data_IF_900685531751
#
_entry.id   IF_900685531751
#
_cell.length_a   1.000
_cell.length_b   1.000
_cell.length_c   1.000
_cell.angle_alpha   90.00
_cell.angle_beta   90.00
_cell.angle_gamma   90.00
#
_symmetry.space_group_name_H-M   'P 1'
#
loop_
_entity.id
_entity.type
_entity.pdbx_description
1 polymer ?
#
# COMPACT_ATOMS: atom_id res chain seq x y z
N UNK A 1 -13.79 3.09 -4.57
CA UNK A 1 -13.31 2.48 -5.84
C UNK A 1 -11.81 2.36 -5.56
N UNK A 2 -11.23 1.20 -6.05
CA UNK A 2 -10.08 0.44 -5.35
C UNK A 2 -9.18 0.98 -6.39
N UNK A 3 -8.11 1.73 -5.56
CA UNK A 3 -7.35 2.50 -6.59
C UNK A 3 -5.89 1.14 -6.79
N UNK A 4 -6.13 0.20 -7.23
CA UNK A 4 -4.60 -0.58 -7.61
C UNK A 4 -3.84 0.03 -8.19
N UNK A 5 -2.31 0.52 -7.62
CA UNK A 5 -1.52 0.93 -8.12
C UNK A 5 -0.23 0.22 -7.99
N UNK A 6 1.36 0.44 -8.72
CA UNK A 6 2.16 -0.48 -8.26
C UNK A 6 2.44 0.13 -6.63
N UNK A 7 3.67 -0.88 -6.12
CA UNK A 7 4.18 -0.06 -5.03
C UNK A 7 5.07 1.43 -4.69
N UNK A 8 5.37 1.53 -5.57
CA UNK A 8 6.82 2.84 -5.91
C UNK A 8 5.42 3.53 -5.56
N UNK A 9 4.06 4.02 -6.34
CA UNK A 9 3.44 4.78 -6.99
C UNK A 9 2.57 4.48 -5.81
N UNK A 10 1.69 3.68 -4.81
CA UNK A 10 1.13 3.43 -4.19
C UNK A 10 2.23 4.32 -2.75
N UNK A 11 2.98 4.00 -2.37
CA UNK A 11 4.12 4.61 -1.35
C UNK A 11 3.97 5.84 -1.56
N UNK A 12 4.45 6.42 -2.96
CA UNK A 12 4.14 8.08 -3.19
C UNK A 12 3.25 9.00 -3.20
N UNK A 13 2.14 8.39 -3.76
CA UNK A 13 1.12 8.79 -2.93
C UNK A 13 0.70 8.55 -1.34
N UNK A 14 0.52 7.68 -0.49
CA UNK A 14 0.36 7.63 0.66
C UNK A 14 1.71 8.91 1.07
N UNK A 15 2.39 9.13 0.57
CA UNK A 15 3.14 10.45 1.29
C UNK A 15 2.82 11.82 0.81
N UNK A 16 2.24 12.10 -0.30
CA UNK A 16 1.64 13.13 -0.50
C UNK A 16 -0.14 13.48 -0.42
N UNK A 17 -0.50 12.45 0.15
CA UNK A 17 -1.87 12.54 1.14
C UNK A 17 -1.40 12.74 2.64
N UNK A 18 -0.73 11.84 3.11
CA UNK A 18 -0.36 11.89 4.40
C UNK A 18 0.99 11.94 4.54
N UNK A 19 1.92 12.84 4.75
CA UNK A 19 3.62 12.82 4.95
C UNK A 19 4.13 12.23 6.19
N UNK A 20 2.67 12.14 7.17
CA UNK A 20 3.45 11.74 8.52
C UNK A 20 2.83 9.71 8.78
N UNK A 21 2.50 9.27 7.57
CA UNK A 21 2.71 7.81 7.60
C UNK A 21 3.95 7.34 7.40
N UNK A 22 4.26 6.66 8.33
CA UNK A 22 5.61 5.58 8.23
C UNK A 22 5.36 4.87 7.54
N UNK A 23 4.81 3.99 6.23
CA UNK A 23 5.23 3.52 5.27
C UNK A 23 6.39 3.42 4.49
N UNK A 24 6.99 2.22 4.34
CA UNK A 24 8.07 1.90 3.83
C UNK A 24 7.81 0.74 2.76
N UNK A 25 8.34 0.75 1.45
CA UNK A 25 9.05 0.14 0.51
C UNK A 25 8.37 -1.63 1.38
N UNK A 26 9.26 -1.83 2.34
CA UNK A 26 9.55 -3.06 3.31
C UNK A 26 7.89 -3.25 3.87
N UNK A 27 7.55 -2.11 4.52
CA UNK A 27 6.20 -2.55 5.09
C UNK A 27 4.92 -2.51 4.32
N UNK A 28 5.09 -1.84 2.89
CA UNK A 28 4.10 -2.35 1.80
C UNK A 28 4.08 -4.13 1.52
N UNK A 29 5.76 -4.27 0.94
CA UNK A 29 6.17 -5.67 0.34
C UNK A 29 5.61 -6.73 1.75
N UNK A 30 5.79 -6.33 3.17
CA UNK A 30 5.75 -7.60 3.99
C UNK A 30 4.12 -7.53 4.31
N UNK A 31 3.38 -6.73 4.42
CA UNK A 31 1.75 -6.56 4.26
C UNK A 31 1.05 -7.38 3.33
N UNK A 32 1.85 -6.98 2.25
CA UNK A 32 1.70 -8.10 0.61
C UNK A 32 1.74 -9.78 1.28
N UNK A 33 2.86 -9.55 1.74
CA UNK A 33 3.48 -11.25 2.23
C UNK A 33 2.49 -11.76 3.28
N UNK A 34 2.31 -10.58 4.13
CA UNK A 34 1.54 -11.40 5.78
C UNK A 34 0.02 -11.22 4.74
N UNK A 35 -0.40 -10.81 3.88
CA UNK A 35 -1.96 -10.85 2.55
C UNK A 35 -3.03 -9.75 3.80
N UNK A 36 -1.74 -8.59 4.89
CA UNK A 36 -3.21 -7.92 5.03
C UNK A 36 -3.47 -6.74 4.34
N UNK A 37 -2.84 -6.86 3.45
CA UNK A 37 -3.51 -5.60 2.42
C UNK A 37 -3.17 -6.75 0.99
N UNK A 38 -4.83 -6.37 0.13
CA UNK A 38 -4.99 -6.74 -1.25
C UNK A 38 -3.82 -6.42 -1.80
N UNK A 39 -2.81 -7.53 -2.70
CA UNK A 39 -1.67 -7.42 -3.52
C UNK A 39 -2.06 -8.04 -4.08
N UNK A 40 -1.58 -7.94 -5.63
CA UNK A 40 -2.01 -8.77 -7.00
C UNK A 40 -0.27 -8.74 -7.60
N UNK A 41 0.09 -10.02 -7.29
CA UNK A 41 1.76 -9.85 -8.57
C UNK A 41 1.18 -10.51 -9.70
N UNK A 42 1.78 -9.24 -10.99
CA UNK A 42 1.43 -9.35 -12.01
C UNK A 42 2.92 -9.64 -12.67
N UNK A 43 3.32 -10.96 -13.04
CA UNK A 43 4.56 -11.00 -13.95
C UNK A 43 5.73 -10.85 -13.13
N UNK A 44 6.09 -9.03 -12.93
CA UNK A 44 7.15 -8.67 -12.86
C UNK A 44 7.08 -7.41 -11.33
N UNK A 45 5.90 -7.60 -11.50
CA UNK A 45 5.36 -6.38 -10.66
C UNK A 45 4.21 -6.89 -9.50
N UNK A 46 4.60 -6.01 -8.84
CA UNK A 46 3.40 -5.77 -7.29
C UNK A 46 2.23 -4.80 -7.37
N UNK A 47 1.29 -4.48 -7.59
CA UNK A 47 0.29 -4.22 -7.63
C UNK A 47 -0.21 -4.30 -5.87
N UNK A 48 -0.37 -3.46 -5.87
CA UNK A 48 -1.14 -3.03 -4.09
C UNK A 48 -2.61 -2.11 -4.43
N UNK A 49 -3.30 -2.30 -3.41
CA UNK A 49 -4.67 -1.72 -3.15
C UNK A 49 -4.07 -0.75 -2.18
N UNK A 50 -4.12 1.08 -2.76
CA UNK A 50 -3.73 1.96 -1.98
C UNK A 50 -5.00 2.61 -0.79
N UNK A 51 -6.20 2.06 -1.39
CA UNK A 51 -7.13 2.27 -0.75
C UNK A 51 -7.52 1.15 0.71
N UNK A 52 -7.10 -0.16 0.87
CA UNK A 52 -6.74 -0.87 1.90
C UNK A 52 -5.59 -0.32 2.57
N UNK A 53 -4.40 -0.07 2.01
CA UNK A 53 -3.30 0.45 2.47
C UNK A 53 -3.48 1.92 3.65
N UNK A 54 -4.22 2.99 2.86
CA UNK A 54 -5.07 4.03 3.62
C UNK A 54 -5.88 3.41 4.97
N UNK A 55 -6.94 2.63 4.54
CA UNK A 55 -8.06 1.95 5.47
C UNK A 55 -7.16 1.64 6.23
N UNK A 56 -6.14 0.82 6.28
CA UNK A 56 -5.20 0.56 8.05
C UNK A 56 -4.18 0.88 8.09
N UNK A 57 -3.67 2.03 7.74
CA UNK A 57 -3.28 3.77 8.35
C UNK A 57 -4.41 4.29 8.83
N UNK A 58 -5.27 4.41 8.74
CA UNK A 58 -6.45 5.28 9.20
C UNK A 58 -7.39 5.09 9.94
N UNK A 59 -7.29 3.48 10.27
CA UNK A 59 -7.91 2.46 11.24
C UNK A 59 -6.72 2.19 12.49
N UNK A 60 -5.91 2.57 12.72
CA UNK A 60 -5.72 2.71 13.92
C UNK A 60 -6.44 4.05 15.03
N UNK A 61 -7.48 3.03 15.63
CA UNK A 61 -8.51 3.64 16.63
C UNK A 61 -7.28 3.49 18.18
#
# INVERSE_FOLDING_TARGET
>A
MARMRTIREALKQIKELDPNTSVTYNFIKQACETKTVHSIRLNKKYLVNLDELLKLLSMEE
#
